data_IF_650866204238
#
_entry.id   IF_650866204238
#
_cell.length_a   1.000
_cell.length_b   1.000
_cell.length_c   1.000
_cell.angle_alpha   90.00
_cell.angle_beta   90.00
_cell.angle_gamma   90.00
#
_symmetry.space_group_name_H-M   'P 1'
#
loop_
_entity.id
_entity.type
_entity.pdbx_description
1 polymer ?
#
# COMPACT_ATOMS: atom_id res chain seq x y z
N UNK A 1 -39.59 13.24 60.21
CA UNK A 1 -38.81 12.05 59.88
C UNK A 1 -39.37 10.78 59.20
N UNK A 2 -38.73 10.72 58.11
CA UNK A 2 -38.82 9.99 57.27
C UNK A 2 -39.23 10.05 55.64
N UNK A 3 -38.17 10.24 54.60
CA UNK A 3 -36.91 9.62 54.07
C UNK A 3 -36.73 9.08 52.63
N UNK A 4 -36.06 9.88 52.25
CA UNK A 4 -34.60 9.50 52.36
C UNK A 4 -34.72 8.49 51.20
N UNK A 5 -34.19 8.75 49.68
CA UNK A 5 -34.28 7.94 48.71
C UNK A 5 -32.70 6.68 48.20
N UNK A 6 -33.40 5.51 47.75
CA UNK A 6 -32.27 4.67 47.79
C UNK A 6 -32.82 4.22 46.46
N UNK A 7 -32.51 4.88 45.03
CA UNK A 7 -31.87 4.32 43.80
C UNK A 7 -31.01 3.45 43.79
N UNK A 8 -31.03 2.14 44.36
CA UNK A 8 -30.09 1.27 44.22
C UNK A 8 -29.25 0.47 43.90
N UNK A 9 -29.43 0.88 42.50
CA UNK A 9 -28.69 0.36 40.99
C UNK A 9 -27.70 -0.26 41.30
N UNK A 10 -27.78 -1.47 41.96
CA UNK A 10 -26.04 -2.21 41.69
C UNK A 10 -25.76 -2.55 40.40
N UNK A 11 -24.73 -1.77 40.17
CA UNK A 11 -24.12 -2.07 38.79
C UNK A 11 -23.00 -2.99 39.27
N UNK A 12 -23.34 -4.10 39.54
CA UNK A 12 -22.53 -5.14 39.47
C UNK A 12 -22.03 -5.66 38.33
N UNK A 13 -20.32 -4.91 38.03
CA UNK A 13 -19.11 -5.25 37.66
C UNK A 13 -19.10 -5.50 35.98
N UNK A 14 -18.98 -4.63 35.66
CA UNK A 14 -18.06 -4.18 34.33
C UNK A 14 -16.32 -4.37 34.85
N UNK A 15 -16.18 -5.52 35.03
CA UNK A 15 -14.83 -5.82 35.99
C UNK A 15 -13.60 -6.82 35.68
N UNK A 16 -14.66 -7.85 34.34
CA UNK A 16 -13.70 -9.19 34.16
C UNK A 16 -13.26 -9.34 32.50
N UNK A 17 -13.48 -8.17 31.43
CA UNK A 17 -13.06 -8.09 30.58
C UNK A 17 -11.85 -7.63 29.84
N UNK A 18 -11.17 -7.07 30.80
CA UNK A 18 -9.42 -6.20 31.04
C UNK A 18 -8.40 -7.00 30.12
N UNK A 19 -8.59 -8.00 30.78
CA UNK A 19 -7.58 -8.74 30.76
C UNK A 19 -7.35 -10.12 29.38
N UNK A 20 -8.31 -10.55 28.61
CA UNK A 20 -7.96 -10.34 27.46
C UNK A 20 -8.14 -9.80 26.18
N UNK A 21 -8.69 -8.69 26.51
CA UNK A 21 -8.84 -7.63 25.41
C UNK A 21 -7.99 -6.70 24.81
N UNK A 22 -6.57 -6.21 26.44
CA UNK A 22 -5.86 -5.93 26.04
C UNK A 22 -4.73 -6.21 25.37
N UNK A 23 -4.00 -7.60 26.23
CA UNK A 23 -2.84 -8.16 25.89
C UNK A 23 -2.74 -8.66 24.49
N UNK A 24 -4.36 -9.22 24.33
CA UNK A 24 -4.77 -9.69 22.43
C UNK A 24 -4.32 -8.91 22.04
N UNK A 25 -4.76 -7.47 21.90
CA UNK A 25 -4.92 -6.25 20.72
C UNK A 25 -3.50 -6.05 20.93
N UNK A 26 -2.71 -5.79 22.02
CA UNK A 26 -1.61 -5.35 21.59
C UNK A 26 -0.32 -6.36 21.23
N UNK A 27 -0.40 -7.65 21.15
CA UNK A 27 0.51 -8.36 20.16
C UNK A 27 -0.11 -8.93 18.57
N UNK A 28 -1.82 -8.68 18.78
CA UNK A 28 -2.49 -8.56 17.53
C UNK A 28 -2.31 -7.61 16.57
N UNK A 29 -2.12 -5.91 16.91
CA UNK A 29 -1.91 -4.90 16.19
C UNK A 29 -0.55 -4.82 15.87
N UNK A 30 0.72 -5.47 16.31
CA UNK A 30 1.88 -5.38 15.06
C UNK A 30 1.70 -6.21 14.22
N UNK A 31 1.11 -7.61 14.58
CA UNK A 31 0.95 -8.52 13.76
C UNK A 31 0.19 -7.93 12.35
N UNK A 32 -0.67 -7.17 12.56
CA UNK A 32 -1.70 -6.55 11.59
C UNK A 32 -0.86 -5.53 10.99
N UNK A 33 -0.50 -5.01 11.30
CA UNK A 33 0.19 -3.91 10.67
C UNK A 33 1.75 -4.38 10.33
N UNK A 34 2.57 -5.72 10.71
CA UNK A 34 3.26 -6.74 9.71
C UNK A 34 2.58 -6.94 8.52
N UNK A 35 1.33 -7.43 8.54
CA UNK A 35 0.72 -8.13 7.47
C UNK A 35 0.16 -6.89 6.27
N UNK A 36 -0.10 -6.21 6.86
CA UNK A 36 -0.67 -4.43 6.12
C UNK A 36 0.69 -4.11 5.26
N UNK A 37 1.90 -4.23 5.46
CA UNK A 37 2.83 -3.59 4.90
C UNK A 37 3.66 -4.73 4.15
N UNK A 38 3.67 -6.03 4.34
CA UNK A 38 3.75 -6.94 3.42
C UNK A 38 2.85 -6.55 2.00
N UNK A 39 1.68 -6.64 2.31
CA UNK A 39 0.78 -6.06 1.14
C UNK A 39 1.31 -5.14 0.44
N UNK A 40 1.44 -4.03 1.17
CA UNK A 40 1.93 -2.59 0.49
C UNK A 40 3.21 -3.19 -0.28
N UNK A 41 4.07 -3.47 0.43
CA UNK A 41 5.38 -4.27 -0.47
C UNK A 41 5.32 -4.62 -1.78
N UNK A 42 4.13 -5.77 -1.54
CA UNK A 42 3.91 -6.64 -2.91
C UNK A 42 3.19 -5.80 -3.44
N UNK A 43 2.16 -4.65 -2.91
CA UNK A 43 1.50 -3.68 -3.79
C UNK A 43 2.86 -2.95 -4.83
N UNK A 44 3.45 -2.42 -4.10
CA UNK A 44 5.20 -1.25 -5.09
C UNK A 44 5.57 -2.41 -5.91
N UNK A 45 6.01 -3.88 -5.51
CA UNK A 45 6.82 -4.48 -6.04
C UNK A 45 5.57 -4.59 -7.42
N UNK A 46 4.66 -4.85 -7.35
CA UNK A 46 4.01 -4.88 -8.80
C UNK A 46 3.75 -3.81 -9.49
N UNK A 47 3.80 -2.79 -8.75
CA UNK A 47 3.43 -1.70 -10.00
C UNK A 47 4.81 -1.38 -10.64
N UNK A 48 6.12 -1.07 -9.77
CA UNK A 48 7.40 -1.15 -10.54
C UNK A 48 6.95 -2.21 -11.40
N UNK A 49 6.68 -3.07 -11.24
CA UNK A 49 6.82 -4.28 -12.51
C UNK A 49 6.03 -3.54 -13.85
N UNK A 50 4.54 -3.29 -13.54
CA UNK A 50 3.70 -2.48 -14.09
C UNK A 50 3.90 -1.58 -15.19
N UNK A 51 5.20 -0.42 -14.40
CA UNK A 51 5.50 0.32 -15.08
C UNK A 51 6.31 0.30 -15.97
N UNK A 52 7.56 -0.33 -15.81
CA UNK A 52 8.47 -1.02 -17.05
C UNK A 52 7.65 -2.19 -18.07
N UNK A 53 6.45 -2.56 -17.53
CA UNK A 53 6.23 -3.49 -18.72
C UNK A 53 4.89 -2.87 -19.47
N UNK A 54 4.48 -1.69 -18.85
CA UNK A 54 3.54 -0.56 -19.91
C UNK A 54 4.48 0.44 -20.91
N UNK A 55 5.74 0.87 -20.32
CA UNK A 55 6.72 1.39 -21.25
C UNK A 55 7.40 0.57 -22.33
N UNK A 56 7.58 -0.87 -21.98
CA UNK A 56 8.09 -1.61 -22.87
C UNK A 56 7.25 -1.63 -23.97
N UNK A 57 6.05 -1.98 -23.66
CA UNK A 57 4.79 -1.65 -24.56
C UNK A 57 4.84 -0.71 -25.34
N UNK A 58 4.68 0.61 -24.94
CA UNK A 58 4.41 2.04 -25.54
C UNK A 58 5.66 1.76 -26.57
N UNK A 59 6.58 1.73 -26.06
CA UNK A 59 8.06 1.76 -26.34
C UNK A 59 7.87 0.93 -28.03
N UNK A 60 7.82 -0.31 -27.89
CA UNK A 60 7.53 -1.39 -29.36
C UNK A 60 6.30 -0.63 -29.90
N UNK A 61 5.26 0.24 -29.27
CA UNK A 61 3.81 0.64 -30.32
C UNK A 61 4.59 1.38 -31.33
N UNK A 62 5.73 2.69 -30.66
CA UNK A 62 6.03 3.83 -31.15
C UNK A 62 6.76 3.89 -32.36
N UNK A 63 7.80 1.88 -32.02
CA UNK A 63 8.95 1.68 -32.68
C UNK A 63 7.97 1.33 -33.84
N UNK A 64 6.96 0.42 -34.19
CA UNK A 64 6.35 -0.15 -34.85
C UNK A 64 5.79 0.79 -36.04
N UNK A 65 6.11 2.24 -35.97
CA UNK A 65 5.05 2.78 -36.63
C UNK A 65 6.00 3.61 -37.51
N UNK A 66 7.47 3.51 -37.70
CA UNK A 66 8.72 3.91 -37.75
C UNK A 66 9.39 2.98 -38.98
N UNK A 67 9.59 3.59 -40.39
CA UNK A 67 9.67 2.81 -41.54
C UNK A 67 11.12 2.08 -41.75
N UNK A 68 12.27 2.89 -41.11
CA UNK A 68 13.57 2.64 -40.67
C UNK A 68 13.88 2.06 -39.61
N UNK A 69 15.01 1.06 -39.29
CA UNK A 69 14.90 0.85 -38.08
C UNK A 69 16.20 1.77 -36.91
N UNK A 70 17.01 2.57 -37.76
CA UNK A 70 17.65 3.53 -36.22
C UNK A 70 16.84 4.19 -36.37
N UNK A 71 15.63 4.91 -36.70
CA UNK A 71 14.31 6.03 -36.17
C UNK A 71 13.58 5.08 -35.36
N UNK A 72 13.14 4.00 -35.94
CA UNK A 72 12.21 3.10 -35.15
C UNK A 72 13.12 2.67 -33.60
N UNK A 73 14.04 2.99 -33.57
CA UNK A 73 14.89 2.44 -32.03
C UNK A 73 14.92 3.89 -31.55
N UNK A 74 15.24 5.07 -31.68
CA UNK A 74 15.10 6.36 -31.03
C UNK A 74 14.06 6.98 -30.86
N UNK A 75 12.99 6.20 -31.28
CA UNK A 75 11.80 7.00 -31.01
C UNK A 75 10.90 5.81 -29.90
N UNK A 76 11.11 4.87 -30.33
CA UNK A 76 11.05 3.31 -28.93
C UNK A 76 11.73 4.16 -28.20
N UNK A 77 13.19 4.22 -28.06
CA UNK A 77 13.67 4.72 -26.55
C UNK A 77 13.41 6.35 -26.20
N UNK A 78 12.56 7.49 -27.36
CA UNK A 78 12.54 7.95 -26.20
C UNK A 78 10.78 8.08 -25.82
N UNK A 79 10.42 7.36 -26.24
CA UNK A 79 9.09 6.73 -25.53
C UNK A 79 9.11 6.17 -24.37
N UNK A 80 9.90 5.27 -24.05
CA UNK A 80 10.04 4.64 -22.64
C UNK A 80 10.72 5.45 -21.81
N UNK A 81 12.26 6.30 -22.01
CA UNK A 81 12.57 7.15 -21.69
C UNK A 81 11.92 8.28 -20.51
N UNK A 82 10.42 8.92 -21.47
CA UNK A 82 9.54 9.50 -21.20
C UNK A 82 8.41 8.78 -20.28
N UNK A 83 8.34 7.60 -20.61
CA UNK A 83 7.58 6.64 -19.29
C UNK A 83 8.33 6.48 -17.96
N UNK A 84 9.32 6.25 -18.42
CA UNK A 84 10.27 6.41 -16.93
C UNK A 84 10.73 7.25 -16.07
N UNK A 85 10.72 8.40 -16.73
CA UNK A 85 11.30 9.60 -15.78
C UNK A 85 10.31 9.63 -14.51
N UNK A 86 8.94 9.73 -14.32
CA UNK A 86 8.29 9.79 -13.83
C UNK A 86 8.55 8.20 -12.46
N UNK A 87 9.07 7.38 -12.61
CA UNK A 87 8.98 6.37 -11.98
C UNK A 87 10.13 5.79 -11.33
N UNK A 88 11.72 6.56 -11.79
CA UNK A 88 12.30 5.92 -11.39
C UNK A 88 13.36 7.41 -10.53
N UNK A 89 12.17 7.91 -9.98
CA UNK A 89 12.88 9.20 -9.68
C UNK A 89 13.25 8.80 -8.08
N UNK A 90 14.12 7.47 -7.78
CA UNK A 90 14.21 7.63 -6.25
C UNK A 90 15.87 8.36 -6.13
N UNK A 91 16.66 9.18 -5.27
CA UNK A 91 17.85 9.63 -4.76
C UNK A 91 18.70 8.79 -4.89
N UNK A 92 19.25 8.53 -5.55
CA UNK A 92 21.20 7.11 -5.66
C UNK A 92 22.01 8.04 -4.58
N UNK A 93 22.10 8.11 -3.64
CA UNK A 93 22.63 8.47 -2.94
C UNK A 93 23.33 7.73 -1.39
#
# INVERSE_FOLDING_TARGET
MRGGARCGWRATRLGDDRGISTVEVVILAPVMILFLLVLVAMGQLVDGRGAVDSAARDAARSGSLQWEAGTAMSEARRAAEADLSDVCAGPVE
#
